data_IF_908123038106
#
_entry.id   IF_908123038106
#
_cell.length_a   1.000
_cell.length_b   1.000
_cell.length_c   1.000
_cell.angle_alpha   90.00
_cell.angle_beta   90.00
_cell.angle_gamma   90.00
#
_symmetry.space_group_name_H-M   'P 1'
#
loop_
_entity.id
_entity.type
_entity.pdbx_description
1 polymer ?
#
# COMPACT_ATOMS: atom_id res chain seq x y z
N UNK A 1 -7.54 4.13 -32.39
CA UNK A 1 -6.62 4.41 -31.51
C UNK A 1 -7.47 3.69 -30.04
N UNK A 2 -7.65 2.71 -29.74
CA UNK A 2 -8.06 2.44 -28.21
C UNK A 2 -6.95 2.60 -27.23
N UNK A 3 -7.39 3.76 -26.00
CA UNK A 3 -6.12 3.66 -24.83
C UNK A 3 -7.46 3.24 -23.85
N UNK A 4 -6.35 2.84 -22.95
CA UNK A 4 -6.81 1.98 -21.87
C UNK A 4 -7.36 2.63 -20.75
N UNK A 5 -7.96 3.81 -21.36
CA UNK A 5 -8.40 4.84 -19.58
C UNK A 5 -7.85 4.93 -19.08
N UNK A 6 -6.40 4.02 -18.81
CA UNK A 6 -5.86 4.38 -17.23
C UNK A 6 -5.77 5.48 -16.59
N UNK A 7 -5.40 6.54 -17.45
CA UNK A 7 -5.71 8.09 -17.02
C UNK A 7 -7.11 8.47 -16.48
N UNK A 8 -8.22 8.10 -16.67
CA UNK A 8 -9.92 8.52 -16.61
C UNK A 8 -9.55 8.24 -14.83
N UNK A 9 -9.88 9.59 -13.94
CA UNK A 9 -10.11 9.69 -12.19
C UNK A 9 -11.52 8.60 -12.68
N UNK A 10 -12.47 9.17 -13.51
CA UNK A 10 -13.38 8.53 -13.18
C UNK A 10 -13.70 6.98 -12.64
N UNK A 11 -12.31 6.29 -13.37
CA UNK A 11 -12.17 4.86 -12.99
C UNK A 11 -11.04 4.03 -12.14
N UNK A 12 -10.68 5.57 -11.34
CA UNK A 12 -9.71 5.22 -10.61
C UNK A 12 -10.38 4.69 -9.19
N UNK A 13 -10.16 4.12 -8.45
CA UNK A 13 -9.90 3.11 -7.18
C UNK A 13 -10.00 4.21 -5.93
N UNK A 14 -11.20 4.39 -5.46
CA UNK A 14 -10.81 4.84 -3.63
C UNK A 14 -9.20 4.77 -2.70
N UNK A 15 -8.33 5.59 -3.40
CA UNK A 15 -7.16 5.15 -2.64
C UNK A 15 -7.36 4.65 -1.04
N UNK A 16 -8.53 4.88 -0.20
CA UNK A 16 -8.73 4.42 0.89
C UNK A 16 -9.61 2.97 1.09
N UNK A 17 -9.96 2.53 0.19
CA UNK A 17 -9.98 1.26 -0.67
C UNK A 17 -9.18 0.29 -0.48
N UNK A 18 -7.74 0.89 -1.20
CA UNK A 18 -6.59 0.23 -0.90
C UNK A 18 -6.43 -0.56 0.23
N UNK A 19 -5.69 -1.92 0.37
CA UNK A 19 -4.79 -2.29 1.68
C UNK A 19 -3.65 -1.40 1.98
N UNK A 20 -3.66 -1.04 2.93
CA UNK A 20 -2.32 -0.97 3.81
C UNK A 20 -1.08 -1.97 3.28
N UNK A 21 0.07 -0.87 3.18
CA UNK A 21 1.74 -1.87 3.25
C UNK A 21 1.68 -2.80 3.83
N UNK A 22 1.49 -2.80 5.50
CA UNK A 22 1.24 -3.95 6.16
C UNK A 22 0.78 -5.07 5.76
N UNK A 23 -0.57 -4.69 5.14
CA UNK A 23 -1.16 -5.86 4.80
C UNK A 23 -1.18 -6.64 3.49
N UNK A 24 -0.88 -5.51 2.56
CA UNK A 24 -0.10 -6.78 1.63
C UNK A 24 1.35 -7.42 1.77
N UNK A 25 2.23 -6.82 2.67
CA UNK A 25 3.46 -7.16 3.31
C UNK A 25 2.86 -8.94 3.90
N UNK A 26 1.57 -8.77 4.75
CA UNK A 26 1.10 -9.89 5.52
C UNK A 26 0.71 -10.97 4.11
N UNK A 27 -0.02 -10.93 3.81
CA UNK A 27 -0.88 -11.41 2.82
C UNK A 27 0.62 -12.09 1.78
N UNK A 28 1.25 -11.32 1.07
CA UNK A 28 2.65 -11.86 0.44
C UNK A 28 3.34 -12.84 0.88
N UNK A 29 3.78 -12.32 1.84
CA UNK A 29 4.41 -13.31 2.82
C UNK A 29 3.51 -14.17 4.11
N UNK A 30 2.62 -14.98 3.50
CA UNK A 30 2.01 -15.95 4.00
C UNK A 30 1.49 -15.90 5.78
N UNK A 31 1.59 -14.70 5.72
CA UNK A 31 1.44 -14.02 7.36
C UNK A 31 2.93 -14.42 8.21
N UNK A 32 3.86 -14.49 7.43
CA UNK A 32 4.81 -14.34 8.36
C UNK A 32 5.44 -13.18 8.54
N UNK A 33 4.82 -12.10 8.14
CA UNK A 33 5.24 -10.50 8.59
C UNK A 33 3.51 -9.94 9.35
N UNK A 34 4.19 -9.63 10.28
CA UNK A 34 2.71 -8.67 10.77
C UNK A 34 2.40 -7.19 10.51
N UNK A 35 1.24 -7.22 9.62
CA UNK A 35 1.15 -6.36 8.80
C UNK A 35 0.55 -5.01 9.31
N UNK A 36 0.15 -5.46 10.63
CA UNK A 36 -0.48 -4.17 11.93
C UNK A 36 0.73 -3.86 12.44
N UNK A 37 1.55 -4.51 13.13
CA UNK A 37 3.09 -4.32 13.57
C UNK A 37 3.66 -3.42 12.78
N UNK A 38 3.77 -3.85 11.24
CA UNK A 38 4.65 -2.88 9.93
C UNK A 38 4.19 -1.34 9.76
N UNK A 39 3.21 -1.67 9.64
CA UNK A 39 2.06 -0.45 9.70
C UNK A 39 2.17 0.49 10.94
N UNK A 40 2.26 0.58 12.35
CA UNK A 40 2.36 1.01 13.27
C UNK A 40 3.86 1.52 13.55
N UNK A 41 4.57 0.87 13.05
CA UNK A 41 6.66 1.33 13.25
C UNK A 41 6.93 1.79 11.99
N UNK A 42 5.83 2.14 11.05
CA UNK A 42 6.58 2.39 9.34
C UNK A 42 6.80 3.59 10.18
N UNK A 43 6.19 4.74 10.01
CA UNK A 43 6.35 6.30 10.57
C UNK A 43 7.66 6.80 11.27
N UNK A 44 7.78 5.73 11.78
CA UNK A 44 8.88 5.64 12.68
C UNK A 44 9.93 5.65 12.24
N UNK A 45 9.94 4.20 12.00
CA UNK A 45 11.14 4.31 9.90
C UNK A 45 11.42 4.65 9.29
N UNK A 46 10.21 5.76 8.58
CA UNK A 46 10.34 6.29 7.56
C UNK A 46 10.53 7.83 7.97
N UNK A 47 10.90 8.31 8.85
CA UNK A 47 11.73 9.37 9.13
C UNK A 47 12.86 9.42 9.94
N UNK A 48 13.50 8.48 10.25
CA UNK A 48 14.60 7.72 10.35
C UNK A 48 15.61 7.31 9.11
N UNK A 49 14.66 6.58 8.21
CA UNK A 49 15.12 6.36 6.90
C UNK A 49 15.16 6.91 5.88
N UNK A 50 14.21 8.12 5.70
CA UNK A 50 14.42 9.03 4.39
C UNK A 50 15.48 10.22 4.33
N UNK A 51 16.41 10.10 3.33
CA UNK A 51 16.58 10.84 2.74
C UNK A 51 16.10 12.21 2.05
#
# INVERSE_FOLDING_TARGET
VVRSELWNPAKHVDPKALPTPGQILEITSRKNIDGETYDREWPERAKKTMW
#
